data_IF_563803466826
#
_entry.id   IF_563803466826
#
_cell.length_a   1.000
_cell.length_b   1.000
_cell.length_c   1.000
_cell.angle_alpha   90.00
_cell.angle_beta   90.00
_cell.angle_gamma   90.00
#
_symmetry.space_group_name_H-M   'P 1'
#
loop_
_entity.id
_entity.type
_entity.pdbx_description
1 polymer ?
#
# COMPACT_ATOMS: atom_id res chain seq x y z
N UNK A 1 6.46 0.49 -8.61
CA UNK A 1 7.46 1.42 -8.93
C UNK A 1 6.78 2.84 -8.15
N UNK A 2 5.33 3.07 -8.56
CA UNK A 2 4.80 4.34 -8.67
C UNK A 2 4.50 4.38 -6.44
N UNK A 3 3.79 3.19 -6.04
CA UNK A 3 3.34 3.29 -4.33
C UNK A 3 4.39 3.30 -3.85
N UNK A 4 5.48 3.11 -4.12
CA UNK A 4 7.05 2.97 -3.34
C UNK A 4 7.48 4.60 -3.22
N UNK A 5 7.71 5.14 -4.26
CA UNK A 5 7.88 6.48 -4.71
C UNK A 5 6.66 7.06 -3.67
N UNK A 6 5.69 7.27 -4.07
CA UNK A 6 4.57 7.77 -3.18
C UNK A 6 4.53 8.20 -1.80
N UNK A 7 4.60 6.27 -1.69
CA UNK A 7 5.05 6.21 0.35
C UNK A 7 5.91 6.64 0.64
N UNK A 8 7.73 6.75 0.16
CA UNK A 8 8.59 7.01 0.52
C UNK A 8 8.56 8.81 0.51
N UNK A 9 8.08 9.49 -0.71
CA UNK A 9 7.80 10.81 -0.46
C UNK A 9 6.93 11.25 0.38
N UNK A 10 6.06 10.40 0.69
CA UNK A 10 4.80 10.71 1.91
C UNK A 10 5.29 10.74 2.88
N UNK A 11 6.59 9.80 3.19
CA UNK A 11 7.42 9.52 4.59
C UNK A 11 7.71 10.98 4.96
N UNK A 12 8.60 11.25 4.22
CA UNK A 12 9.17 13.05 3.82
C UNK A 12 8.52 13.71 4.19
N UNK A 13 7.37 14.57 3.25
CA UNK A 13 6.83 15.38 2.94
C UNK A 13 5.75 15.16 4.34
N UNK A 14 5.42 14.18 5.40
CA UNK A 14 4.70 14.16 6.50
C UNK A 14 5.61 14.29 7.39
N UNK A 15 6.97 14.60 7.42
CA UNK A 15 7.37 14.75 8.57
C UNK A 15 7.84 16.36 8.39
N UNK A 16 8.04 17.03 7.16
CA UNK A 16 7.85 18.38 7.09
C UNK A 16 6.67 19.55 6.67
N UNK A 17 5.37 18.23 7.01
CA UNK A 17 4.38 18.91 7.40
C UNK A 17 3.45 19.12 8.76
N UNK A 18 4.54 18.18 9.64
CA UNK A 18 4.30 18.07 11.39
C UNK A 18 5.19 18.98 11.87
N UNK A 19 6.36 19.46 11.19
CA UNK A 19 7.09 20.15 12.09
C UNK A 19 6.85 21.60 11.93
N UNK A 20 5.50 21.76 10.41
CA UNK A 20 5.02 23.42 10.62
C UNK A 20 4.79 24.07 11.56
N UNK A 21 5.30 25.44 11.82
CA UNK A 21 4.49 26.24 13.27
C UNK A 21 3.10 26.46 13.23
N UNK A 22 2.52 26.01 14.35
CA UNK A 22 1.16 26.30 14.87
C UNK A 22 0.42 27.33 14.01
N UNK A 23 1.13 28.40 14.10
CA UNK A 23 0.90 30.26 13.36
C UNK A 23 0.49 29.58 12.26
N UNK A 24 0.95 28.94 11.31
CA UNK A 24 0.80 29.08 9.94
C UNK A 24 -0.06 27.85 9.41
N UNK A 25 -1.19 27.94 9.84
CA UNK A 25 -2.51 27.22 9.14
C UNK A 25 -2.12 26.96 7.98
N UNK A 26 -2.28 27.86 7.48
CA UNK A 26 -2.37 28.03 5.55
C UNK A 26 -1.45 27.07 5.24
N UNK A 27 0.12 27.41 5.30
CA UNK A 27 0.92 26.49 4.99
C UNK A 27 1.28 24.92 5.20
N UNK A 28 0.45 24.95 6.90
CA UNK A 28 -0.06 23.54 7.40
C UNK A 28 -0.76 22.62 6.48
N UNK A 29 -1.80 23.55 5.88
CA UNK A 29 -3.59 23.06 4.92
C UNK A 29 -3.21 22.64 3.85
N UNK A 30 -2.03 23.26 3.35
CA UNK A 30 -1.19 23.44 1.65
C UNK A 30 -0.35 21.74 2.00
N UNK A 31 0.56 22.01 3.19
CA UNK A 31 1.88 21.09 2.92
C UNK A 31 0.80 19.52 3.08
N UNK A 32 -0.04 19.36 4.16
CA UNK A 32 -0.86 18.28 4.32
C UNK A 32 -1.69 17.69 3.10
N UNK A 33 -2.37 18.73 2.07
CA UNK A 33 -3.05 18.30 1.03
C UNK A 33 -2.26 17.52 0.28
N UNK A 34 -0.95 18.52 -0.17
CA UNK A 34 -0.07 17.80 -0.93
C UNK A 34 0.77 16.64 -0.58
N UNK A 35 0.77 16.14 0.95
CA UNK A 35 1.36 14.81 1.37
C UNK A 35 0.45 14.00 1.14
N UNK A 36 -1.03 14.17 1.50
CA UNK A 36 -2.72 13.37 1.28
C UNK A 36 -2.27 13.14 -0.14
N UNK A 37 -1.69 13.85 -1.27
CA UNK A 37 -1.98 13.44 -2.87
C UNK A 37 -0.78 12.13 -2.90
N UNK A 38 0.05 12.54 -2.13
CA UNK A 38 1.32 11.40 -2.73
C UNK A 38 1.34 10.32 -1.66
N UNK A 39 0.94 10.09 -0.71
CA UNK A 39 0.07 8.88 0.27
C UNK A 39 -1.00 8.43 -0.73
N UNK A 40 -1.65 8.28 -1.44
CA UNK A 40 -3.23 8.17 -2.02
C UNK A 40 -2.92 7.84 -3.13
N UNK A 41 -1.30 7.80 -4.06
CA UNK A 41 -0.84 6.75 -4.51
C UNK A 41 -0.63 5.20 -4.50
N UNK A 42 -0.40 4.74 -2.86
CA UNK A 42 -0.18 3.18 -2.10
C UNK A 42 -1.06 2.81 -2.79
N UNK A 43 -2.61 3.44 -2.35
CA UNK A 43 -4.23 2.15 -2.07
C UNK A 43 -3.66 1.54 -3.91
N UNK A 44 -4.28 1.97 -4.79
CA UNK A 44 -4.69 1.72 -5.99
C UNK A 44 -3.49 0.89 -6.76
N UNK A 45 -2.56 1.78 -6.59
CA UNK A 45 -1.40 1.04 -7.64
C UNK A 45 -1.13 -0.92 -6.64
N UNK A 46 -1.12 -0.92 -5.69
CA UNK A 46 -1.08 -2.15 -4.70
C UNK A 46 -2.17 -3.03 -5.12
N UNK A 47 -3.28 -2.48 -5.21
CA UNK A 47 -4.18 -3.20 -5.59
C UNK A 47 -4.23 -3.95 -6.71
N UNK A 48 -4.08 -2.59 -7.68
CA UNK A 48 -3.81 -2.88 -9.24
C UNK A 48 -2.56 -4.39 -9.22
N UNK A 49 -1.33 -4.17 -8.64
CA UNK A 49 -0.46 -5.18 -8.39
C UNK A 49 -0.78 -6.74 -8.01
N UNK A 50 -1.97 -6.60 -6.79
CA UNK A 50 -1.85 -7.55 -6.51
C UNK A 50 -3.14 -8.53 -7.84
N UNK A 51 -3.91 -7.28 -8.65
CA UNK A 51 -4.45 -8.48 -9.65
C UNK A 51 -3.28 -8.96 -10.51
N UNK A 52 -2.70 -8.19 -10.74
CA UNK A 52 -1.26 -8.72 -11.96
C UNK A 52 -0.63 -9.96 -11.72
N UNK A 53 -0.74 -10.11 -10.19
CA UNK A 53 0.27 -11.45 -9.62
C UNK A 53 -0.77 -12.72 -9.27
N UNK A 54 -2.47 -12.83 -9.09
CA UNK A 54 -3.59 -12.87 -8.39
C UNK A 54 -3.74 -13.74 -9.46
N UNK A 55 -3.99 -15.67 -9.58
CA UNK A 55 -5.09 -15.98 -10.22
C UNK A 55 -6.56 -15.65 -10.03
N UNK A 56 -7.27 -15.48 -11.39
CA UNK A 56 -8.63 -15.29 -10.94
C UNK A 56 -9.73 -15.93 -9.98
N UNK A 57 -9.35 -16.78 -10.06
CA UNK A 57 -10.18 -17.99 -8.81
C UNK A 57 -9.90 -17.22 -7.45
N UNK A 58 -8.64 -16.71 -7.24
CA UNK A 58 -8.20 -16.53 -5.85
C UNK A 58 -8.53 -15.26 -5.31
N UNK A 59 -8.11 -14.29 -6.48
CA UNK A 59 -8.33 -13.03 -6.48
C UNK A 59 -9.13 -12.45 -5.29
N UNK A 60 -10.36 -12.54 -5.59
CA UNK A 60 -11.35 -11.92 -4.64
C UNK A 60 -10.76 -12.22 -2.87
N UNK A 61 -9.90 -13.47 -2.81
CA UNK A 61 -9.44 -14.05 -1.40
C UNK A 61 -8.23 -13.04 -1.69
N UNK A 62 -7.53 -12.61 -1.93
CA UNK A 62 -6.18 -12.24 -1.97
C UNK A 62 -6.72 -10.57 -1.58
N UNK A 63 -7.61 -9.84 -2.35
CA UNK A 63 -8.03 -8.36 -1.92
C UNK A 63 -8.88 -8.59 -0.52
N UNK A 64 -9.59 -9.96 -0.07
CA UNK A 64 -10.35 -9.48 1.09
C UNK A 64 -8.68 -9.26 2.10
N UNK A 65 -7.67 -10.27 1.88
CA UNK A 65 -6.93 -10.64 2.79
C UNK A 65 -6.23 -8.92 2.99
N UNK A 66 -5.95 -8.77 2.05
CA UNK A 66 -5.40 -7.14 1.87
C UNK A 66 -6.39 -6.12 2.34
N UNK A 67 -7.49 -6.01 2.25
CA UNK A 67 -8.15 -5.29 3.13
C UNK A 67 -8.31 -5.44 4.45
N UNK A 68 -8.34 -6.66 4.90
CA UNK A 68 -8.22 -6.86 6.34
C UNK A 68 -7.12 -6.53 6.61
N UNK A 69 -6.04 -6.69 6.44
CA UNK A 69 -4.48 -5.84 6.74
C UNK A 69 -5.31 -4.23 6.99
N UNK A 70 -5.51 -3.94 5.75
CA UNK A 70 -5.43 -2.53 5.79
C UNK A 70 -6.81 -1.50 6.41
N UNK A 71 -7.87 -2.46 7.16
CA UNK A 71 -8.52 -1.89 8.03
C UNK A 71 -7.94 -2.46 9.80
N UNK A 72 -7.59 -3.49 9.89
CA UNK A 72 -6.55 -4.06 11.00
C UNK A 72 -5.39 -2.62 11.11
N UNK A 73 -4.70 -2.37 10.32
CA UNK A 73 -3.92 -1.23 10.38
C UNK A 73 -4.38 -0.05 10.70
N UNK A 74 -5.57 0.39 9.87
CA UNK A 74 -6.51 1.42 10.88
C UNK A 74 -7.19 1.76 11.89
N UNK A 75 -7.56 0.52 12.22
CA UNK A 75 -8.35 0.32 13.66
C UNK A 75 -7.60 0.50 14.78
N UNK A 76 -5.93 -0.05 14.58
CA UNK A 76 -4.93 -0.17 15.94
C UNK A 76 -4.36 1.16 15.66
N UNK A 77 -4.39 1.77 14.61
CA UNK A 77 -3.67 3.06 14.60
C UNK A 77 -3.98 4.24 15.56
N UNK A 78 -5.06 4.60 16.10
CA UNK A 78 -5.35 5.53 17.05
C UNK A 78 -4.82 4.63 18.39
N UNK A 79 -5.27 3.68 18.71
CA UNK A 79 -4.62 3.05 19.78
C UNK A 79 -3.47 2.67 20.90
N UNK A 80 -2.47 2.90 18.91
CA UNK A 80 -0.58 3.50 19.47
C UNK A 80 -0.59 4.59 19.64
N UNK A 81 -0.83 5.37 18.99
CA UNK A 81 -1.22 6.86 19.20
C UNK A 81 -1.65 7.10 20.48
N UNK A 82 -3.22 6.88 20.96
CA UNK A 82 -3.30 7.31 22.06
C UNK A 82 -2.37 6.46 23.51
N UNK A 83 -2.04 5.24 23.27
CA UNK A 83 -1.18 4.81 24.09
C UNK A 83 0.51 5.47 24.21
N UNK A 84 1.80 6.17 23.13
CA UNK A 84 2.19 6.70 23.19
C UNK A 84 2.10 8.45 24.04
N UNK A 85 0.83 8.79 24.01
CA UNK A 85 0.79 10.10 24.63
C UNK A 85 0.28 9.79 26.02
N UNK A 86 -0.67 8.58 26.11
CA UNK A 86 -0.97 8.72 27.48
C UNK A 86 -0.11 7.57 28.62
N UNK A 87 0.97 7.01 27.63
CA UNK A 87 1.58 5.71 28.58
C UNK A 87 2.94 6.91 29.02
N UNK A 88 3.53 7.00 27.53
CA UNK A 88 5.13 7.51 27.50
C UNK A 88 5.20 8.97 27.50
N UNK A 89 3.59 9.70 27.44
CA UNK A 89 3.80 11.13 27.60
C UNK A 89 4.49 11.96 26.56
N UNK A 90 4.64 11.42 25.48
CA UNK A 90 5.04 11.95 23.78
C UNK A 90 4.07 13.38 24.05
N UNK A 91 4.20 14.24 23.55
CA UNK A 91 3.24 15.03 22.60
C UNK A 91 2.47 14.57 21.79
N UNK A 92 1.00 14.96 20.73
CA UNK A 92 0.09 14.48 20.50
C UNK A 92 0.89 14.98 18.72
N UNK A 93 1.19 15.53 18.40
CA UNK A 93 2.36 16.15 17.24
C UNK A 93 3.15 15.15 16.80
N UNK A 94 4.22 14.13 18.09
CA UNK A 94 5.41 13.45 17.96
C UNK A 94 4.67 12.35 17.70
N UNK A 95 3.60 11.37 18.90
CA UNK A 95 2.85 10.46 18.62
C UNK A 95 2.30 9.89 16.89
N UNK A 96 1.85 11.37 16.92
CA UNK A 96 1.42 10.97 15.54
C UNK A 96 2.31 10.97 14.21
N UNK A 97 3.39 11.63 14.55
CA UNK A 97 4.82 11.80 13.38
C UNK A 97 5.29 10.25 13.61
N UNK A 98 6.06 9.87 14.87
CA UNK A 98 6.46 8.58 14.85
C UNK A 98 5.19 7.51 14.36
N UNK A 99 4.60 7.48 14.39
CA UNK A 99 3.10 6.80 13.80
C UNK A 99 3.42 6.46 12.57
N UNK A 100 2.88 7.26 11.83
CA UNK A 100 3.24 7.46 10.00
C UNK A 100 4.48 7.51 9.81
N UNK A 101 5.32 8.14 10.12
CA UNK A 101 6.63 8.50 9.39
C UNK A 101 7.19 6.52 9.36
N UNK A 102 7.20 6.36 11.00
CA UNK A 102 7.51 4.79 11.05
C UNK A 102 6.85 3.74 10.14
N UNK A 103 5.09 4.11 10.43
CA UNK A 103 4.17 3.26 9.38
C UNK A 103 5.10 3.22 7.61
N UNK A 104 4.86 4.51 7.18
CA UNK A 104 4.99 4.88 5.77
C UNK A 104 6.65 4.12 5.51
N UNK A 105 7.74 4.52 6.66
CA UNK A 105 9.21 3.17 6.19
C UNK A 105 9.13 2.39 6.41
N UNK A 106 8.65 1.62 7.44
CA UNK A 106 8.24 0.11 6.92
C UNK A 106 7.62 -0.10 5.80
N UNK A 107 6.37 0.20 5.02
CA UNK A 107 5.95 -0.10 4.31
C UNK A 107 6.54 0.17 3.06
N UNK A 108 7.24 1.21 2.79
CA UNK A 108 8.46 1.93 1.84
C UNK A 108 9.48 0.43 1.76
N UNK A 109 9.75 0.04 2.86
CA UNK A 109 10.47 -1.86 2.83
C UNK A 109 10.16 -2.32 1.93
N UNK A 110 8.79 -3.16 2.54
CA UNK A 110 8.22 -4.25 1.43
C UNK A 110 8.03 -3.89 0.54
N UNK A 111 7.68 -2.49 0.23
CA UNK A 111 7.11 -1.99 -1.53
C UNK A 111 8.12 -2.08 -2.18
N UNK A 112 9.95 -1.75 -1.62
CA UNK A 112 11.14 -2.11 -2.54
C UNK A 112 11.07 -3.85 -2.73
N UNK A 113 11.07 -4.62 -1.67
CA UNK A 113 11.38 -6.19 -2.04
C UNK A 113 9.82 -6.52 -2.95
N UNK A 114 8.75 -5.66 -3.06
CA UNK A 114 7.69 -6.07 -3.45
C UNK A 114 7.93 -5.89 -5.36
N UNK A 115 8.84 -4.58 -5.40
CA UNK A 115 9.32 -4.24 -6.74
C UNK A 115 10.15 -5.17 -7.44
N UNK A 116 10.99 -6.01 -6.90
CA UNK A 116 11.93 -7.08 -7.07
C UNK A 116 10.85 -8.09 -7.28
N UNK A 117 10.00 -8.48 -6.72
CA UNK A 117 9.51 -10.20 -6.81
C UNK A 117 8.49 -9.96 -7.79
N UNK A 118 7.73 -8.52 -7.65
CA UNK A 118 6.44 -9.27 -8.87
C UNK A 118 6.54 -9.33 -10.17
N UNK A 119 7.61 -8.60 -11.17
CA UNK A 119 7.77 -9.24 -12.27
C UNK A 119 8.10 -10.30 -12.29
N UNK A 120 8.90 -10.99 -11.63
CA UNK A 120 9.09 -12.83 -11.73
C UNK A 120 7.32 -13.24 -11.56
N UNK A 121 6.42 -13.06 -10.87
CA UNK A 121 4.91 -13.55 -10.67
C UNK A 121 4.10 -13.15 -11.49
N UNK A 122 4.41 -11.73 -12.25
CA UNK A 122 3.70 -11.89 -13.53
C UNK A 122 3.85 -12.60 -14.70
N UNK A 123 5.13 -13.03 -14.67
CA UNK A 123 5.62 -14.06 -15.95
C UNK A 123 5.28 -14.98 -15.36
N UNK A 124 4.88 -15.44 -14.32
CA UNK A 124 3.96 -16.85 -13.56
C UNK A 124 2.82 -16.96 -13.93
N UNK A 125 2.29 -16.06 -13.50
CA UNK A 125 0.85 -15.76 -13.93
C UNK A 125 -0.01 -15.85 -15.42
N UNK A 126 1.43 -15.31 -16.20
CA UNK A 126 1.12 -15.10 -17.75
C UNK A 126 1.19 -16.41 -18.16
N UNK A 127 2.39 -17.01 -18.17
CA UNK A 127 2.48 -18.43 -18.55
C UNK A 127 1.75 -19.40 -18.28
N UNK A 128 0.74 -19.63 -16.69
CA UNK A 128 -0.21 -20.04 -16.15
C UNK A 128 -1.25 -19.98 -17.31
N UNK A 129 -1.98 -18.55 -17.13
CA UNK A 129 -3.18 -18.08 -18.35
C UNK A 129 -2.80 -18.47 -20.12
N UNK A 130 -1.56 -18.79 -20.49
CA UNK A 130 -1.27 -19.46 -21.72
C UNK A 130 -1.57 -20.80 -21.67
N UNK A 131 -0.87 -21.37 -20.87
CA UNK A 131 -1.24 -23.15 -20.75
C UNK A 131 -2.53 -23.18 -20.69
N UNK A 132 -3.42 -23.09 -19.91
CA UNK A 132 -4.71 -23.22 -20.04
C UNK A 132 -5.21 -22.70 -20.81
N UNK A 133 -5.13 -21.89 -21.60
CA UNK A 133 -5.85 -21.05 -22.98
C UNK A 133 -5.07 -21.93 -23.93
N UNK A 134 -4.55 -22.80 -24.15
CA UNK A 134 -4.18 -23.40 -25.37
C UNK A 134 -4.88 -25.02 -24.54
N UNK A 135 -4.78 -25.48 -23.41
CA UNK A 135 -5.80 -26.45 -22.83
C UNK A 135 -6.77 -26.72 -23.27
N UNK A 136 -7.49 -25.20 -23.51
CA UNK A 136 -9.09 -24.95 -23.60
C UNK A 136 -9.32 -25.25 -24.93
N UNK A 137 -8.40 -24.95 -25.87
CA UNK A 137 -8.32 -24.74 -27.33
C UNK A 137 -8.37 -26.22 -27.70
N UNK A 138 -7.67 -26.75 -27.27
CA UNK A 138 -7.25 -28.44 -27.67
C UNK A 138 -8.54 -29.15 -27.23
N UNK A 139 -9.32 -28.79 -25.96
CA UNK A 139 -10.73 -29.83 -25.60
C UNK A 139 -11.43 -28.95 -26.66
N UNK A 140 -11.32 -27.87 -26.94
CA UNK A 140 -12.54 -27.32 -27.80
C UNK A 140 -12.47 -27.80 -29.10
N UNK A 141 -11.30 -27.91 -29.77
CA UNK A 141 -10.66 -29.09 -31.29
C UNK A 141 -11.45 -30.62 -30.99
N UNK A 142 -10.97 -31.25 -29.88
CA UNK A 142 -11.39 -32.40 -29.84
C UNK A 142 -12.58 -32.41 -29.86
N UNK A 143 -13.81 -32.11 -28.94
CA UNK A 143 -15.17 -32.20 -29.22
C UNK A 143 -16.40 -31.72 -30.30
N UNK A 144 -15.42 -31.09 -31.32
CA UNK A 144 -15.97 -31.08 -32.91
C UNK A 144 -15.98 -32.26 -33.88
N UNK A 145 -14.82 -33.18 -33.26
CA UNK A 145 -14.94 -34.35 -34.28
C UNK A 145 -15.57 -35.52 -33.42
#
# INVERSE_FOLDING_TARGET
LVSMVGVLAGAVLMYLTLEVPNESVGLFAVMLTTTAIFTLFSGPNIAATIHDITLPEVRSTALAIQYFIESFGAAFAPLIVGSLVTQLGYSLGDAIQIVAVGTLLVCGLFLIVAVILVPRDVHVLRAQMQARAAESLALAGASGE
#
